data_IF_702819459615
#
_entry.id   IF_702819459615
#
_cell.length_a   1.000
_cell.length_b   1.000
_cell.length_c   1.000
_cell.angle_alpha   90.00
_cell.angle_beta   90.00
_cell.angle_gamma   90.00
#
_symmetry.space_group_name_H-M   'P 1'
#
loop_
_entity.id
_entity.type
_entity.pdbx_description
1 polymer ?
#
# COMPACT_ATOMS: atom_id res chain seq x y z
N UNK A 1 -13.02 9.93 -22.20
CA UNK A 1 -12.07 8.44 -21.56
C UNK A 1 -10.90 8.70 -21.81
N UNK A 2 -10.36 9.35 -20.78
CA UNK A 2 -8.81 9.37 -20.56
C UNK A 2 -7.71 8.69 -20.93
N UNK A 3 -7.04 8.99 -22.15
CA UNK A 3 -6.15 7.96 -22.66
C UNK A 3 -4.79 7.90 -21.95
N UNK A 4 -4.69 9.17 -21.60
CA UNK A 4 -3.46 9.48 -20.47
C UNK A 4 -3.41 9.01 -19.12
N UNK A 5 -4.29 7.66 -18.59
CA UNK A 5 -4.27 7.33 -17.53
C UNK A 5 -4.16 5.77 -17.87
N UNK A 6 -3.27 5.35 -16.84
CA UNK A 6 -2.63 4.40 -17.03
C UNK A 6 -2.66 3.99 -15.38
N UNK A 7 -3.84 2.78 -15.10
CA UNK A 7 -3.06 2.31 -13.93
C UNK A 7 -1.45 1.76 -13.37
N UNK A 8 -1.10 1.99 -12.47
CA UNK A 8 -0.01 1.46 -12.12
C UNK A 8 0.08 0.19 -12.46
N UNK A 9 1.24 -0.53 -13.24
CA UNK A 9 1.48 -1.80 -13.94
C UNK A 9 1.57 -2.42 -12.07
N UNK A 10 0.91 -3.66 -12.56
CA UNK A 10 0.51 -4.29 -11.59
C UNK A 10 2.12 -5.48 -11.86
N UNK A 11 3.54 -5.30 -10.98
CA UNK A 11 4.38 -6.49 -11.41
C UNK A 11 3.86 -7.99 -10.81
N UNK A 12 4.47 -8.95 -11.57
CA UNK A 12 4.30 -10.22 -11.80
C UNK A 12 5.68 -10.95 -11.60
N UNK A 13 6.78 -10.82 -10.97
CA UNK A 13 8.10 -11.26 -11.17
C UNK A 13 8.11 -12.66 -10.75
N UNK A 14 6.97 -13.48 -9.93
CA UNK A 14 7.23 -14.96 -9.27
C UNK A 14 7.44 -14.93 -8.12
N UNK A 15 7.53 -13.81 -7.56
CA UNK A 15 7.93 -13.67 -5.56
C UNK A 15 6.71 -12.39 -5.24
N UNK A 16 5.91 -12.69 -4.51
CA UNK A 16 5.59 -11.40 -3.60
C UNK A 16 5.74 -10.83 -3.34
N UNK A 17 6.94 -11.05 -2.51
CA UNK A 17 7.83 -10.08 -1.41
C UNK A 17 8.79 -9.36 -2.82
N UNK A 18 9.06 -9.66 -3.88
CA UNK A 18 10.00 -8.81 -5.00
C UNK A 18 8.96 -7.70 -5.45
N UNK A 19 7.63 -8.24 -5.65
CA UNK A 19 6.12 -7.19 -6.50
C UNK A 19 5.61 -6.26 -5.36
N UNK A 20 5.73 -6.49 -3.73
CA UNK A 20 5.59 -5.68 -2.71
C UNK A 20 6.42 -4.58 -2.55
N UNK A 21 7.81 -5.11 -2.88
CA UNK A 21 9.02 -3.91 -2.56
C UNK A 21 8.85 -2.92 -3.66
N UNK A 22 8.95 -3.49 -5.04
CA UNK A 22 8.57 -2.55 -6.35
C UNK A 22 7.31 -1.78 -6.14
N UNK A 23 5.71 -2.35 -5.61
CA UNK A 23 5.01 -1.15 -5.49
C UNK A 23 5.26 -0.17 -4.18
N UNK A 24 5.73 -0.38 -3.04
CA UNK A 24 5.71 0.18 -2.12
C UNK A 24 6.98 1.11 -2.05
N UNK A 25 7.89 0.55 -2.75
CA UNK A 25 8.65 1.86 -3.43
C UNK A 25 8.16 2.98 -4.07
N UNK A 26 7.84 2.63 -5.02
CA UNK A 26 6.72 3.57 -5.92
C UNK A 26 5.97 4.35 -5.28
N UNK A 27 5.46 4.32 -4.10
CA UNK A 27 4.76 4.67 -3.68
C UNK A 27 5.40 5.88 -2.86
N UNK A 28 6.23 5.21 -1.84
CA UNK A 28 7.26 6.11 -0.76
C UNK A 28 7.89 7.26 -2.46
N UNK A 29 8.18 6.94 -3.36
CA UNK A 29 8.77 8.11 -4.35
C UNK A 29 7.39 8.88 -4.84
N UNK A 30 6.09 8.65 -4.90
CA UNK A 30 5.11 9.55 -5.11
C UNK A 30 4.60 10.70 -4.10
N UNK A 31 5.30 9.82 -2.40
CA UNK A 31 4.97 10.39 -1.64
C UNK A 31 5.99 11.53 -1.27
N UNK A 32 7.44 11.58 -1.52
CA UNK A 32 8.18 12.22 -1.26
C UNK A 32 8.44 13.27 -2.45
N UNK A 33 8.40 12.74 -3.03
CA UNK A 33 9.29 13.58 -4.61
C UNK A 33 7.88 14.35 -5.80
N UNK A 34 6.75 14.08 -5.44
CA UNK A 34 5.42 14.43 -6.15
C UNK A 34 4.16 15.46 -5.41
N UNK A 35 3.85 15.98 -5.73
CA UNK A 35 3.27 16.88 -5.30
C UNK A 35 1.39 16.21 -4.43
N UNK A 36 1.62 14.51 -5.22
CA UNK A 36 0.52 13.66 -4.73
C UNK A 36 0.29 14.09 -3.14
N UNK A 37 0.98 13.76 -2.45
CA UNK A 37 0.22 14.38 -0.81
C UNK A 37 -0.64 15.39 -0.57
N UNK A 38 0.40 16.44 -1.43
CA UNK A 38 -1.05 17.80 -0.98
C UNK A 38 -2.33 17.40 -1.64
N UNK A 39 -2.22 16.79 -2.81
CA UNK A 39 -3.26 17.04 -3.48
C UNK A 39 -4.22 15.83 -2.96
N UNK A 40 -4.09 14.78 -2.79
CA UNK A 40 -4.69 14.28 -1.75
C UNK A 40 -5.41 14.20 -0.31
N UNK A 41 -4.10 15.10 0.49
CA UNK A 41 -4.59 15.73 1.73
C UNK A 41 -5.66 16.53 1.26
N UNK A 42 -6.05 17.70 0.83
CA UNK A 42 -6.67 18.58 0.04
C UNK A 42 -8.23 17.74 -0.47
N UNK A 43 -7.94 16.99 -1.08
CA UNK A 43 -8.68 16.41 -1.53
C UNK A 43 -9.99 14.95 -0.49
N UNK A 44 -8.74 14.31 0.69
CA UNK A 44 -9.67 14.18 1.62
C UNK A 44 -10.49 15.30 2.08
N UNK A 45 -9.57 15.96 2.83
CA UNK A 45 -10.80 17.55 3.59
C UNK A 45 -11.83 17.63 2.71
N UNK A 46 -11.93 18.05 1.19
CA UNK A 46 -12.97 17.97 0.51
C UNK A 46 -14.05 17.28 0.05
N UNK A 47 -13.75 15.38 0.28
CA UNK A 47 -15.03 14.80 0.21
C UNK A 47 -15.42 14.66 1.46
N UNK A 48 -14.88 15.07 2.43
CA UNK A 48 -15.63 14.95 4.02
C UNK A 48 -16.89 15.89 3.64
N UNK A 49 -17.05 16.83 2.67
CA UNK A 49 -18.18 17.73 2.82
C UNK A 49 -18.78 17.52 1.88
N UNK A 50 -18.45 16.93 0.18
CA UNK A 50 -19.19 16.62 -0.78
C UNK A 50 -18.94 15.54 -1.61
N UNK A 51 -20.24 14.86 -0.93
CA UNK A 51 -20.97 12.95 -1.17
C UNK A 51 -20.20 12.91 -2.60
N UNK A 52 -20.42 13.71 -4.14
CA UNK A 52 -19.86 13.15 -5.40
C UNK A 52 -18.17 13.03 -4.86
N UNK A 53 -17.69 14.21 -4.62
CA UNK A 53 -15.84 13.81 -4.25
C UNK A 53 -15.81 12.76 -3.26
N UNK A 54 -16.76 12.11 -2.31
CA UNK A 54 -16.46 11.75 -1.13
C UNK A 54 -16.29 9.41 -2.31
N UNK A 55 -17.33 9.72 -3.10
CA UNK A 55 -17.20 8.55 -4.39
C UNK A 55 -16.36 8.36 -5.27
N UNK A 56 -15.70 9.59 -5.74
CA UNK A 56 -14.79 9.89 -6.33
C UNK A 56 -13.73 9.34 -5.77
N UNK A 57 -13.21 9.83 -4.95
CA UNK A 57 -11.90 9.71 -3.99
C UNK A 57 -11.94 7.97 -3.15
N UNK A 58 -13.08 7.50 -2.91
CA UNK A 58 -13.72 6.22 -2.60
C UNK A 58 -13.14 5.15 -3.63
N UNK A 59 -13.43 5.56 -5.35
CA UNK A 59 -13.03 5.05 -6.81
C UNK A 59 -11.67 5.28 -6.61
N UNK A 60 -10.64 5.85 -6.57
CA UNK A 60 -9.41 6.34 -6.93
C UNK A 60 -9.00 5.25 -5.75
N UNK A 61 -8.91 5.78 -4.72
CA UNK A 61 -8.29 4.63 -3.85
C UNK A 61 -8.51 3.57 -4.16
N UNK A 62 -9.59 2.88 -4.63
CA UNK A 62 -9.68 1.77 -4.92
C UNK A 62 -8.90 1.04 -6.10
N UNK A 63 -8.83 2.31 -7.16
CA UNK A 63 -7.93 1.90 -8.07
C UNK A 63 -5.84 2.21 -7.74
N UNK A 64 -5.88 2.71 -6.77
CA UNK A 64 -4.49 2.91 -6.36
C UNK A 64 -4.15 1.53 -5.22
N UNK A 65 -5.27 0.71 -4.76
CA UNK A 65 -4.94 -0.67 -4.21
C UNK A 65 -5.05 -1.51 -4.90
N UNK A 66 -5.54 -1.36 -6.26
CA UNK A 66 -5.36 -2.99 -6.79
C UNK A 66 -4.41 -4.11 -7.15
N UNK A 67 -3.27 -2.78 -7.60
CA UNK A 67 -1.64 -3.38 -7.91
C UNK A 67 -1.64 -4.35 -6.91
N UNK A 68 -1.55 -4.07 -4.95
CA UNK A 68 -1.42 -4.67 -4.33
C UNK A 68 -2.01 -5.48 -3.73
N UNK A 69 -3.21 -5.73 -3.82
CA UNK A 69 -4.54 -6.26 -3.47
C UNK A 69 -4.15 -7.18 -4.40
N UNK A 70 -4.01 -7.41 -5.87
CA UNK A 70 -3.74 -8.79 -6.96
C UNK A 70 -2.41 -8.84 -6.38
N UNK A 71 -1.41 -8.89 -6.32
CA UNK A 71 -0.25 -9.20 -5.71
C UNK A 71 -0.49 -10.11 -4.24
N UNK A 72 -1.00 -9.75 -3.62
CA UNK A 72 -1.34 -10.52 -2.17
C UNK A 72 -2.20 -11.12 -2.75
N UNK A 73 -3.37 -11.37 -3.34
CA UNK A 73 -4.39 -12.38 -3.99
C UNK A 73 -3.66 -13.42 -4.63
N UNK A 74 -2.72 -12.89 -5.75
CA UNK A 74 -1.64 -14.42 -6.50
C UNK A 74 -0.86 -14.82 -5.15
N UNK A 75 -0.16 -14.23 -4.24
CA UNK A 75 0.75 -14.94 -3.27
C UNK A 75 0.06 -15.68 -2.45
N UNK A 76 -1.30 -15.35 -2.15
CA UNK A 76 -2.00 -16.78 -1.42
C UNK A 76 -2.60 -17.78 -2.14
N UNK A 77 -2.67 -17.25 -3.40
CA UNK A 77 -3.35 -18.58 -4.57
C UNK A 77 -2.06 -19.54 -4.37
N UNK A 78 -0.80 -18.96 -4.91
CA UNK A 78 0.52 -19.76 -5.19
C UNK A 78 0.89 -20.66 -3.70
N UNK A 79 0.47 -19.69 -2.89
CA UNK A 79 0.87 -20.73 -1.11
C UNK A 79 1.71 -19.81 -1.07
N UNK A 80 2.42 -18.80 -1.15
CA UNK A 80 3.59 -18.37 -0.76
C UNK A 80 2.97 -17.27 0.34
N UNK A 81 1.84 -16.87 0.58
CA UNK A 81 1.33 -16.26 2.45
C UNK A 81 0.26 -17.31 2.42
N UNK A 82 0.12 -17.65 3.72
CA UNK A 82 -1.11 -18.43 4.87
C UNK A 82 -2.04 -18.50 3.72
N UNK A 83 -2.75 -19.03 3.63
CA UNK A 83 -4.39 -19.54 3.10
C UNK A 83 -5.31 -18.22 3.80
N UNK A 84 -5.04 -18.12 5.28
CA UNK A 84 -6.09 -17.11 6.00
C UNK A 84 -5.34 -15.42 5.61
N UNK A 85 -4.70 -15.09 4.82
CA UNK A 85 -4.22 -13.64 4.56
C UNK A 85 -4.95 -12.87 3.87
N UNK A 86 -5.48 -12.32 4.76
CA UNK A 86 -6.90 -11.08 4.16
C UNK A 86 -5.92 -10.01 3.32
N UNK A 87 -6.17 -9.81 2.15
CA UNK A 87 -5.76 -8.87 1.47
C UNK A 87 -6.16 -7.44 1.42
N UNK A 88 -7.10 -7.23 1.98
CA UNK A 88 -7.36 -5.75 2.28
C UNK A 88 -6.73 -4.95 3.53
N UNK A 89 -6.88 -5.69 4.26
CA UNK A 89 -6.37 -5.60 5.96
C UNK A 89 -4.34 -5.77 5.75
N UNK A 90 -4.23 -6.63 4.84
CA UNK A 90 -2.73 -6.74 4.73
C UNK A 90 -1.92 -5.58 3.83
N UNK A 91 -2.95 -5.16 2.94
CA UNK A 91 -2.60 -3.60 2.16
C UNK A 91 -2.61 -2.80 3.16
N UNK A 92 -3.63 -2.39 4.00
CA UNK A 92 -3.63 -1.22 4.55
C UNK A 92 -2.18 -1.63 5.85
N UNK A 93 -2.01 -2.43 6.24
CA UNK A 93 -0.72 -2.62 7.17
C UNK A 93 0.39 -2.17 6.56
N UNK A 94 0.18 -2.80 5.10
CA UNK A 94 1.74 -2.56 4.57
C UNK A 94 1.75 -1.10 4.18
N UNK A 95 0.62 -0.41 3.94
CA UNK A 95 0.64 1.20 3.35
C UNK A 95 0.62 2.26 4.79
N UNK A 96 -0.14 1.58 5.91
CA UNK A 96 -0.22 2.95 6.59
C UNK A 96 0.71 3.11 7.06
N UNK A 97 1.84 2.96 7.69
CA UNK A 97 3.54 3.36 8.21
C UNK A 97 4.01 4.47 7.34
N UNK A 98 3.62 4.18 6.13
CA UNK A 98 4.04 5.65 5.14
C UNK A 98 3.23 6.56 5.17
N UNK A 99 2.10 6.90 5.22
CA UNK A 99 0.85 7.55 5.22
C UNK A 99 1.07 8.06 6.99
N UNK A 100 1.52 7.40 7.53
CA UNK A 100 1.26 8.20 9.32
C UNK A 100 3.06 8.98 9.47
N UNK A 101 3.61 8.48 8.85
CA UNK A 101 4.45 9.47 8.82
C UNK A 101 5.09 10.22 8.09
N UNK A 102 4.59 10.33 6.93
CA UNK A 102 3.92 11.52 6.19
C UNK A 102 3.45 12.36 6.43
N UNK A 103 1.91 12.41 6.66
CA UNK A 103 0.84 13.41 7.15
C UNK A 103 0.83 13.32 8.90
N UNK A 104 1.37 12.50 9.42
CA UNK A 104 0.51 12.75 10.74
C UNK A 104 1.79 12.86 11.65
N UNK A 105 3.14 12.17 11.64
CA UNK A 105 4.15 12.04 12.51
C UNK A 105 5.45 13.43 11.73
N UNK A 106 4.85 13.80 10.42
CA UNK A 106 6.32 14.27 9.76
C UNK A 106 7.53 13.91 9.93
N UNK A 107 7.54 12.23 9.93
CA UNK A 107 8.70 11.92 10.15
C UNK A 107 9.55 11.54 8.99
N UNK A 108 11.00 11.22 8.75
CA UNK A 108 11.78 10.90 7.40
C UNK A 108 11.34 9.20 7.15
N UNK A 109 11.76 8.81 5.92
CA UNK A 109 10.84 7.58 5.39
C UNK A 109 12.14 7.08 5.09
N UNK A 110 12.95 6.00 5.69
CA UNK A 110 14.44 5.69 5.37
C UNK A 110 14.24 4.82 4.33
N UNK A 111 15.06 4.57 3.47
CA UNK A 111 15.23 3.34 2.71
C UNK A 111 14.68 1.90 2.80
N UNK A 112 15.81 1.68 4.16
CA UNK A 112 15.14 0.35 4.63
C UNK A 112 13.55 0.00 4.91
N UNK A 113 13.22 1.54 5.46
CA UNK A 113 11.77 1.39 6.07
C UNK A 113 10.66 0.28 5.11
N UNK A 114 10.78 0.02 3.94
CA UNK A 114 10.29 -0.89 3.03
C UNK A 114 10.20 -2.30 3.48
N UNK A 115 11.43 -2.84 3.10
CA UNK A 115 11.90 -3.95 3.39
C UNK A 115 11.90 -3.99 5.19
N UNK A 116 11.67 -3.54 5.97
CA UNK A 116 11.49 -3.82 7.48
C UNK A 116 9.58 -4.00 7.23
N UNK A 117 9.01 -2.97 6.74
CA UNK A 117 7.59 -2.71 7.60
C UNK A 117 7.18 -4.47 6.48
N UNK A 118 7.53 -4.55 5.30
CA UNK A 118 7.36 -6.20 4.21
C UNK A 118 7.59 -7.44 5.43
N UNK A 119 8.65 -7.12 5.96
CA UNK A 119 9.38 -8.16 6.57
C UNK A 119 8.52 -8.96 7.87
N UNK A 120 7.99 -7.61 8.43
CA UNK A 120 6.85 -7.63 9.51
C UNK A 120 5.38 -8.00 9.25
N UNK A 121 5.14 -7.43 7.98
CA UNK A 121 3.79 -7.89 7.73
C UNK A 121 3.78 -9.08 7.01
N UNK A 122 4.50 -9.81 5.97
CA UNK A 122 4.71 -10.84 5.42
C UNK A 122 5.20 -11.80 6.04
N UNK A 123 6.20 -11.48 7.20
CA UNK A 123 6.48 -12.76 7.73
C UNK A 123 6.49 -12.82 9.14
N UNK A 124 5.42 -13.25 9.20
CA UNK A 124 4.63 -13.70 10.63
C UNK A 124 5.03 -14.39 11.61
N UNK A 125 6.17 -15.58 10.65
CA UNK A 125 7.04 -16.27 11.95
C UNK A 125 7.86 -15.74 12.50
N UNK A 126 8.41 -14.45 12.51
CA UNK A 126 8.91 -13.58 13.12
C UNK A 126 8.23 -13.02 14.34
N UNK A 127 6.99 -12.68 14.73
CA UNK A 127 6.23 -12.53 15.77
C UNK A 127 5.73 -13.73 16.57
N UNK A 128 6.10 -14.84 16.51
CA UNK A 128 5.35 -16.43 16.90
C UNK A 128 6.35 -16.19 18.24
N UNK A 129 7.35 -15.84 18.02
CA UNK A 129 8.57 -16.01 19.11
C UNK A 129 8.55 -15.22 20.32
N UNK A 130 7.45 -14.08 19.85
CA UNK A 130 6.92 -13.09 20.90
C UNK A 130 5.84 -13.32 21.96
N UNK A 131 4.88 -14.13 21.14
CA UNK A 131 3.56 -14.65 21.38
C UNK A 131 3.86 -16.26 22.06
N UNK A 132 4.73 -16.81 22.29
CA UNK A 132 5.11 -18.15 22.77
C UNK A 132 5.76 -17.79 23.84
N UNK A 133 5.92 -16.72 24.43
CA UNK A 133 6.98 -16.48 25.64
C UNK A 133 6.00 -16.18 26.98
#
# INVERSE_FOLDING_TARGET
MDATYRPFPTPDTGSVTKDVVEILTAFVLLLERTPFPRLLAAFIDAAERDPALSRLHTDLTNRRREPLLTVLQRGRDRGELPADTDPELTTDLLTSPFFYRHFVAHRPIPGRMVTDVIARVLNPGRVRGLTDC
#
